data_IF_841185325175
#
_entry.id   IF_841185325175
#
_cell.length_a   1.000
_cell.length_b   1.000
_cell.length_c   1.000
_cell.angle_alpha   90.00
_cell.angle_beta   90.00
_cell.angle_gamma   90.00
#
_symmetry.space_group_name_H-M   'P 1'
#
loop_
_entity.id
_entity.type
_entity.pdbx_description
1 polymer ?
#
# COMPACT_ATOMS: atom_id res chain seq x y z
N UNK A 1 4.73 -5.56 -24.61
CA UNK A 1 4.47 -6.51 -23.15
C UNK A 1 3.13 -7.14 -24.06
N UNK A 2 3.64 -8.61 -23.88
CA UNK A 2 2.34 -10.37 -23.77
C UNK A 2 1.42 -9.19 -23.23
N UNK A 3 0.20 -8.70 -24.27
CA UNK A 3 -1.15 -8.78 -23.88
C UNK A 3 -1.86 -10.13 -24.01
N UNK A 4 -1.82 -10.60 -22.51
CA UNK A 4 -2.79 -11.74 -22.44
C UNK A 4 -2.64 -13.04 -20.83
N UNK A 5 -1.47 -12.69 -20.38
CA UNK A 5 -1.03 -13.43 -19.44
C UNK A 5 -1.18 -12.72 -18.01
N UNK A 6 -2.26 -12.87 -17.19
CA UNK A 6 -2.61 -12.54 -15.97
C UNK A 6 -1.13 -11.93 -15.01
N UNK A 7 -0.75 -10.70 -14.82
CA UNK A 7 0.11 -10.35 -14.11
C UNK A 7 0.43 -10.83 -12.53
N UNK A 8 1.76 -12.08 -12.29
CA UNK A 8 1.38 -12.56 -11.53
C UNK A 8 2.25 -11.98 -10.52
N UNK A 9 2.18 -11.58 -9.19
CA UNK A 9 3.28 -11.18 -8.29
C UNK A 9 3.87 -12.11 -7.39
N UNK A 10 4.74 -12.59 -7.37
CA UNK A 10 5.44 -13.69 -6.33
C UNK A 10 5.99 -13.16 -5.37
N UNK A 11 6.09 -12.94 -4.22
CA UNK A 11 7.14 -12.59 -3.44
C UNK A 11 7.60 -13.54 -2.29
N UNK A 12 8.93 -13.87 -1.67
CA UNK A 12 9.28 -14.93 -0.56
C UNK A 12 8.48 -14.40 0.79
N UNK A 13 8.29 -14.98 1.76
CA UNK A 13 7.18 -15.14 2.62
C UNK A 13 7.85 -14.20 3.58
N UNK A 14 9.17 -14.44 3.88
CA UNK A 14 10.10 -13.60 4.51
C UNK A 14 10.23 -11.96 4.05
N UNK A 15 9.64 -11.57 2.56
CA UNK A 15 9.47 -10.20 2.61
C UNK A 15 8.25 -9.87 2.56
N UNK A 16 6.90 -10.88 2.90
CA UNK A 16 5.53 -10.56 3.45
C UNK A 16 5.38 -10.10 4.66
N UNK A 17 6.46 -10.60 5.82
CA UNK A 17 6.68 -10.17 6.56
C UNK A 17 7.83 -9.79 7.54
N UNK A 18 8.25 -9.03 6.64
CA UNK A 18 8.75 -8.05 6.78
C UNK A 18 8.13 -6.79 7.61
N UNK A 19 9.08 -6.06 8.33
CA UNK A 19 8.74 -4.38 8.67
C UNK A 19 9.49 -3.24 7.45
N UNK A 20 8.31 -2.76 7.14
CA UNK A 20 8.72 -1.81 6.54
C UNK A 20 7.63 -0.62 6.24
N UNK A 21 7.65 0.65 5.84
CA UNK A 21 6.62 1.50 5.39
C UNK A 21 7.02 1.92 4.15
N UNK A 22 5.90 2.16 3.10
CA UNK A 22 5.88 2.21 1.81
C UNK A 22 4.59 2.85 2.20
N UNK A 23 4.74 4.27 1.06
CA UNK A 23 3.11 5.03 0.58
C UNK A 23 2.73 3.83 -0.28
N UNK A 24 1.31 4.30 -0.62
CA UNK A 24 0.45 3.36 -1.56
C UNK A 24 0.82 3.71 -3.09
N UNK A 25 1.57 4.22 -3.37
CA UNK A 25 2.10 5.11 -4.80
C UNK A 25 3.58 4.08 -4.64
N UNK A 26 3.93 4.04 -3.71
CA UNK A 26 5.59 2.91 -3.62
C UNK A 26 5.24 1.86 -3.40
N UNK A 27 3.62 1.11 -2.63
CA UNK A 27 4.12 -0.20 -2.82
C UNK A 27 3.47 -0.35 -4.07
N UNK A 28 2.05 -0.26 -4.58
CA UNK A 28 1.87 -0.33 -6.17
C UNK A 28 3.41 -0.31 -6.89
N UNK A 29 3.97 0.88 -7.11
CA UNK A 29 5.50 0.91 -7.92
C UNK A 29 6.35 -0.73 -7.57
N UNK A 30 6.23 -0.94 -6.35
CA UNK A 30 6.68 -2.15 -6.38
C UNK A 30 6.34 -3.04 -6.89
N UNK A 31 5.02 -3.14 -6.38
CA UNK A 31 4.10 -4.54 -7.36
C UNK A 31 3.90 -4.60 -8.67
N UNK A 32 4.39 -3.37 -9.01
CA UNK A 32 3.82 -3.20 -10.78
C UNK A 32 5.47 -4.09 -11.21
N UNK A 33 6.44 -3.42 -10.37
CA UNK A 33 7.61 -4.12 -10.95
C UNK A 33 7.75 -6.17 -10.75
N UNK A 34 7.83 -6.28 -9.37
CA UNK A 34 7.35 -7.60 -8.89
C UNK A 34 6.87 -8.50 -10.14
N UNK A 35 5.32 -7.76 -10.62
CA UNK A 35 4.92 -8.59 -11.33
C UNK A 35 4.92 -8.52 -12.77
N UNK A 36 6.69 -7.90 -13.21
CA UNK A 36 7.12 -8.46 -14.13
C UNK A 36 8.83 -9.66 -13.98
N UNK A 37 8.50 -10.18 -13.17
CA UNK A 37 9.44 -11.09 -12.85
C UNK A 37 8.92 -12.68 -13.09
N UNK A 38 9.46 -13.48 -13.94
CA UNK A 38 9.06 -14.79 -13.85
C UNK A 38 9.87 -15.00 -12.31
N UNK A 39 9.17 -15.28 -11.46
CA UNK A 39 9.91 -15.74 -9.99
C UNK A 39 10.67 -17.20 -9.70
N UNK A 40 10.66 -18.30 -11.25
CA UNK A 40 11.38 -19.15 -11.30
C UNK A 40 12.29 -19.34 -11.53
N UNK A 41 12.65 -18.27 -12.13
CA UNK A 41 14.49 -17.91 -13.06
C UNK A 41 15.32 -16.65 -12.13
N UNK A 42 16.22 -16.65 -12.07
CA UNK A 42 17.12 -15.99 -11.90
C UNK A 42 17.55 -14.73 -12.22
N UNK A 43 17.49 -14.03 -11.90
CA UNK A 43 17.68 -12.24 -12.14
C UNK A 43 19.17 -11.42 -12.03
N UNK A 44 19.72 -11.08 -12.80
CA UNK A 44 20.36 -10.62 -13.14
C UNK A 44 20.48 -9.29 -12.46
N UNK A 45 22.00 -9.36 -11.64
CA UNK A 45 22.03 -8.33 -10.61
C UNK A 45 21.49 -6.86 -11.20
N UNK A 46 22.13 -6.23 -12.23
CA UNK A 46 21.66 -5.16 -12.87
C UNK A 46 20.55 -5.40 -14.20
N UNK A 47 19.63 -6.33 -13.68
CA UNK A 47 18.78 -5.62 -14.18
C UNK A 47 17.62 -4.87 -14.13
N UNK A 48 17.19 -4.25 -15.12
CA UNK A 48 16.56 -2.91 -15.00
C UNK A 48 14.79 -3.27 -15.52
N UNK A 49 14.07 -2.48 -14.57
CA UNK A 49 12.37 -2.87 -14.70
C UNK A 49 11.96 -1.17 -15.32
N UNK A 50 11.32 -1.37 -16.42
CA UNK A 50 10.56 0.05 -16.83
C UNK A 50 9.50 0.08 -17.03
N UNK A 51 9.02 1.06 -15.86
CA UNK A 51 7.89 1.69 -15.41
C UNK A 51 7.09 2.57 -16.60
N UNK A 52 5.98 2.28 -17.13
CA UNK A 52 5.40 3.53 -17.99
C UNK A 52 4.58 3.99 -17.52
N UNK A 53 3.77 5.40 -17.20
CA UNK A 53 2.93 6.15 -16.93
C UNK A 53 1.34 5.48 -17.00
N UNK A 54 1.25 5.14 -18.08
CA UNK A 54 -0.03 4.67 -18.53
C UNK A 54 -0.53 3.39 -18.30
N UNK A 55 0.66 2.44 -18.43
CA UNK A 55 0.14 1.22 -18.38
C UNK A 55 -0.01 1.27 -16.71
N UNK A 56 0.78 2.29 -15.83
CA UNK A 56 1.15 2.11 -14.49
C UNK A 56 -0.35 2.35 -13.67
N UNK A 57 -0.73 3.33 -14.82
CA UNK A 57 -2.61 4.24 -14.77
C UNK A 57 -3.25 3.02 -14.77
N UNK A 58 -3.42 2.33 -15.73
CA UNK A 58 -4.72 1.82 -16.40
C UNK A 58 -4.60 0.15 -14.99
N UNK A 59 -3.52 -0.35 -14.77
CA UNK A 59 -3.07 -1.32 -13.60
C UNK A 59 -3.81 -0.66 -12.57
N UNK A 60 -3.70 0.17 -11.92
CA UNK A 60 -4.25 0.96 -10.66
C UNK A 60 -5.31 1.81 -10.71
N UNK A 61 -6.07 2.03 -12.25
CA UNK A 61 -7.12 3.09 -12.00
C UNK A 61 -7.16 4.08 -12.23
N UNK A 62 -6.03 4.82 -12.22
CA UNK A 62 -5.61 6.15 -11.23
C UNK A 62 -6.12 7.07 -12.47
N UNK A 63 -6.51 8.69 -11.93
CA UNK A 63 -6.45 9.17 -13.34
C UNK A 63 -5.86 10.04 -13.90
N UNK A 64 -6.13 10.42 -15.01
CA UNK A 64 -5.19 11.06 -16.21
C UNK A 64 -4.34 12.02 -15.67
N UNK A 65 -4.51 12.66 -14.69
CA UNK A 65 -3.88 14.02 -14.24
C UNK A 65 -2.57 13.55 -13.21
N UNK A 66 -1.53 13.95 -13.60
CA UNK A 66 -0.56 14.24 -12.55
C UNK A 66 0.55 12.60 -12.49
N UNK A 67 -0.12 11.94 -13.06
CA UNK A 67 0.69 10.00 -12.93
C UNK A 67 1.57 9.79 -12.84
N UNK A 68 2.65 10.66 -13.81
CA UNK A 68 3.69 10.72 -14.01
C UNK A 68 4.80 11.25 -13.22
N UNK A 69 4.01 12.57 -12.75
CA UNK A 69 4.87 13.28 -11.37
C UNK A 69 4.63 12.19 -9.75
N UNK A 70 3.57 11.61 -9.48
CA UNK A 70 3.02 10.54 -8.65
C UNK A 70 4.27 9.55 -8.31
N UNK A 71 4.29 8.92 -9.97
CA UNK A 71 5.22 7.79 -10.35
C UNK A 71 6.83 8.29 -10.06
N UNK A 72 7.08 9.34 -10.33
CA UNK A 72 8.15 10.23 -10.10
C UNK A 72 8.88 10.32 -8.63
N UNK A 73 7.63 10.96 -7.57
CA UNK A 73 7.78 10.59 -6.84
C UNK A 73 7.76 9.58 -5.48
N UNK A 74 7.50 8.74 -6.11
CA UNK A 74 6.84 7.02 -5.56
C UNK A 74 8.44 6.69 -5.71
N UNK A 75 9.03 6.64 -6.96
CA UNK A 75 10.36 6.44 -7.01
C UNK A 75 11.23 6.82 -6.78
N UNK A 76 11.20 8.27 -6.19
CA UNK A 76 12.28 8.66 -5.10
C UNK A 76 12.21 8.78 -4.04
N UNK A 77 11.10 8.44 -3.54
CA UNK A 77 10.78 7.66 -2.03
C UNK A 77 11.07 6.72 -1.99
N UNK A 78 10.97 5.59 -2.77
CA UNK A 78 11.22 4.36 -2.82
C UNK A 78 13.15 3.76 -2.94
N UNK A 79 13.57 5.12 -3.04
CA UNK A 79 15.12 4.97 -3.35
C UNK A 79 15.67 5.05 -1.85
N UNK A 80 14.96 5.77 -1.41
CA UNK A 80 15.27 6.07 0.39
C UNK A 80 14.58 4.73 1.61
N UNK A 81 13.71 4.20 1.03
CA UNK A 81 12.95 2.89 1.52
C UNK A 81 14.37 1.53 2.01
N UNK A 82 13.90 1.56 3.48
CA UNK A 82 14.42 0.18 3.95
C UNK A 82 13.28 -0.84 4.27
N UNK A 83 13.71 -1.91 4.15
CA UNK A 83 13.27 -3.32 4.30
C UNK A 83 14.07 -3.96 5.56
N UNK A 84 13.32 -4.21 6.83
CA UNK A 84 13.97 -4.73 7.67
C UNK A 84 13.69 -6.67 8.26
N UNK A 85 14.33 -7.06 7.84
CA UNK A 85 14.12 -8.82 7.99
C UNK A 85 14.51 -8.91 9.87
N UNK A 86 13.77 -9.74 10.02
CA UNK A 86 13.97 -9.97 11.74
C UNK A 86 14.20 -11.56 11.50
N UNK A 87 15.44 -12.01 12.12
CA UNK A 87 15.22 -13.81 12.60
C UNK A 87 14.68 -13.35 14.00
N UNK A 88 13.53 -14.49 14.17
CA UNK A 88 13.29 -14.42 15.62
C UNK A 88 14.05 -15.46 16.32
N UNK A 89 14.71 -16.54 16.02
CA UNK A 89 15.54 -16.99 16.67
C UNK A 89 16.58 -16.31 17.17
N UNK A 90 17.27 -16.07 16.26
CA UNK A 90 18.80 -15.31 16.46
C UNK A 90 18.21 -13.69 17.52
N UNK A 91 17.01 -13.59 17.00
CA UNK A 91 17.23 -11.97 17.01
C UNK A 91 18.22 -10.88 16.28
N UNK A 92 18.47 -11.33 15.54
CA UNK A 92 19.28 -10.82 14.49
C UNK A 92 18.41 -9.62 13.35
N UNK A 93 18.98 -8.70 12.83
CA UNK A 93 17.68 -7.60 12.22
C UNK A 93 18.67 -7.73 10.98
N UNK A 94 18.23 -7.52 9.75
CA UNK A 94 19.31 -6.89 8.46
C UNK A 94 18.21 -6.03 7.98
N UNK A 95 18.78 -4.69 7.57
CA UNK A 95 18.32 -3.76 6.85
C UNK A 95 18.85 -3.53 5.41
N UNK A 96 17.56 -3.77 4.72
CA UNK A 96 18.17 -3.88 2.75
C UNK A 96 17.24 -2.64 2.01
N UNK A 97 17.70 -2.60 1.55
CA UNK A 97 17.22 -1.13 0.54
C UNK A 97 16.57 -1.97 -0.42
N UNK A 98 15.59 -1.40 -0.77
CA UNK A 98 14.08 -1.41 -1.55
C UNK A 98 14.68 -1.80 -3.19
N UNK A 99 15.43 -0.64 -3.94
CA UNK A 99 16.27 -0.33 -4.90
C UNK A 99 17.57 0.41 -5.02
N UNK A 100 18.51 -0.21 -5.91
CA UNK A 100 19.86 0.68 -5.85
C UNK A 100 19.84 1.58 -7.07
N UNK A 101 18.88 1.89 -7.50
CA UNK A 101 19.23 2.58 -9.04
C UNK A 101 17.80 3.24 -9.79
N UNK A 102 17.45 4.47 -9.59
CA UNK A 102 16.74 5.46 -10.39
C UNK A 102 17.14 6.13 -11.23
N UNK A 103 16.53 6.21 -12.39
CA UNK A 103 16.42 6.64 -13.84
C UNK A 103 15.04 7.30 -14.16
N UNK A 104 14.52 8.88 -14.34
CA UNK A 104 14.01 9.32 -15.12
C UNK A 104 14.17 9.12 -16.43
N UNK A 105 12.76 9.08 -17.38
CA UNK A 105 13.03 9.40 -18.77
C UNK A 105 12.24 10.29 -18.90
N UNK A 106 12.01 11.69 -18.77
CA UNK A 106 11.50 12.46 -19.03
C UNK A 106 10.54 12.32 -20.30
N UNK A 107 11.30 12.90 -21.17
CA UNK A 107 11.02 12.87 -22.45
C UNK A 107 10.05 11.39 -23.34
N UNK A 108 9.94 10.35 -22.58
CA UNK A 108 9.33 9.17 -22.57
C UNK A 108 8.59 8.82 -21.25
N UNK A 109 8.24 9.87 -20.74
CA UNK A 109 7.33 9.72 -19.33
C UNK A 109 7.37 8.29 -19.10
N UNK A 110 8.28 7.89 -18.04
CA UNK A 110 8.64 6.54 -17.52
C UNK A 110 9.73 6.75 -16.85
N UNK A 111 9.78 5.65 -15.71
CA UNK A 111 10.88 5.53 -14.40
C UNK A 111 11.59 4.35 -14.99
N UNK A 112 12.60 3.70 -14.56
CA UNK A 112 13.39 3.22 -14.86
C UNK A 112 14.23 2.62 -13.29
N UNK A 113 14.88 1.34 -12.81
CA UNK A 113 14.46 1.48 -11.82
C UNK A 113 15.38 -0.28 -11.73
N UNK A 114 16.25 -0.43 -10.75
CA UNK A 114 17.35 -1.82 -9.99
C UNK A 114 16.70 -2.33 -8.75
N UNK A 115 16.28 -3.04 -8.21
CA UNK A 115 16.26 -3.78 -7.25
C UNK A 115 17.74 -3.82 -6.64
N UNK A 116 17.59 -3.57 -5.58
CA UNK A 116 19.21 -3.81 -4.81
C UNK A 116 19.01 -5.15 -4.96
N UNK A 117 20.90 -5.94 -5.23
CA UNK A 117 20.96 -7.29 -5.40
C UNK A 117 20.78 -8.28 -4.38
N UNK A 118 20.39 -7.11 -2.93
CA UNK A 118 20.23 -8.52 -1.89
C UNK A 118 18.54 -8.33 -1.63
N UNK A 119 17.63 -7.86 -3.12
CA UNK A 119 16.62 -8.57 -2.48
C UNK A 119 16.35 -9.19 -3.02
N UNK A 120 16.66 -9.32 -4.34
CA UNK A 120 16.79 -10.45 -5.73
C UNK A 120 16.21 -11.81 -5.30
N UNK A 121 17.29 -12.38 -3.86
CA UNK A 121 16.30 -14.13 -3.61
C UNK A 121 14.78 -13.97 -2.96
N UNK A 122 14.51 -12.41 -2.83
CA UNK A 122 13.17 -12.85 -2.53
C UNK A 122 12.32 -12.22 -3.35
N UNK A 123 12.28 -12.11 -4.79
CA UNK A 123 11.24 -11.83 -5.63
C UNK A 123 11.82 -12.75 -6.80
N UNK A 124 12.81 -13.80 -6.97
CA UNK A 124 13.18 -14.51 -8.30
C UNK A 124 14.11 -15.57 -7.67
N UNK A 125 13.87 -16.71 -8.34
CA UNK A 125 14.51 -18.56 -8.49
C UNK A 125 13.92 -18.98 -6.88
N UNK A 126 12.82 -18.62 -6.98
CA UNK A 126 11.56 -18.52 -5.95
C UNK A 126 11.32 -20.37 -5.68
N UNK A 127 11.92 -21.25 -4.68
CA UNK A 127 11.27 -22.39 -4.74
C UNK A 127 10.79 -23.07 -3.57
N UNK A 128 10.88 -22.42 -2.85
CA UNK A 128 9.66 -22.90 -1.57
C UNK A 128 9.38 -21.31 -0.59
N UNK A 129 8.49 -21.76 0.49
CA UNK A 129 8.09 -20.26 0.94
C UNK A 129 7.88 -19.00 0.68
N UNK A 130 6.82 -19.12 -0.52
CA UNK A 130 6.67 -17.85 -1.19
C UNK A 130 4.59 -17.44 -1.26
N UNK A 131 4.24 -16.47 -1.68
CA UNK A 131 3.24 -15.87 -1.78
C UNK A 131 3.22 -15.27 -3.27
N UNK A 132 2.37 -15.81 -3.54
CA UNK A 132 1.88 -16.00 -5.31
C UNK A 132 -0.02 -15.05 -5.13
N UNK A 133 -0.36 -14.34 -5.95
CA UNK A 133 -1.29 -13.74 -6.30
C UNK A 133 -1.46 -12.80 -7.56
N UNK A 134 -2.35 -12.64 -8.24
CA UNK A 134 -2.75 -11.90 -9.25
C UNK A 134 -2.27 -10.78 -9.00
N UNK A 135 -2.01 -9.74 -9.27
CA UNK A 135 -1.44 -8.19 -9.24
C UNK A 135 -2.75 -7.50 -9.25
N UNK A 136 -3.97 -7.86 -9.94
CA UNK A 136 -5.38 -7.41 -9.80
C UNK A 136 -6.41 -7.32 -8.66
N UNK A 137 -5.96 -8.70 -8.02
CA UNK A 137 -6.63 -8.51 -6.32
C UNK A 137 -5.96 -7.87 -5.24
N UNK A 138 -4.52 -6.73 -5.58
CA UNK A 138 -4.68 -5.79 -4.76
C UNK A 138 -4.82 -4.36 -5.70
N UNK A 139 -4.94 -4.01 -6.75
CA UNK A 139 -4.46 -3.08 -7.56
C UNK A 139 -6.06 -2.48 -7.11
N UNK A 140 -7.09 -2.58 -6.61
CA UNK A 140 -7.98 -1.76 -6.21
C UNK A 140 -8.31 -1.40 -4.23
N UNK A 141 -7.08 -2.36 -3.55
CA UNK A 141 -7.02 -1.74 -2.47
C UNK A 141 -6.62 -0.18 -2.87
N UNK A 142 -6.74 0.39 -1.77
CA UNK A 142 -6.90 1.78 -1.59
C UNK A 142 -5.67 2.54 -0.09
N UNK A 143 -5.65 1.08 0.88
CA UNK A 143 -5.46 0.96 2.05
C UNK A 143 -3.99 0.76 1.94
N UNK A 144 -2.65 1.08 2.58
CA UNK A 144 -1.57 0.57 2.34
C UNK A 144 -1.62 -0.81 3.44
N UNK A 145 -2.17 -0.58 4.97
CA UNK A 145 -2.48 -1.31 5.53
C UNK A 145 -3.53 -2.78 4.79
N UNK A 146 -4.29 -2.35 3.85
CA UNK A 146 -5.04 -3.28 3.34
C UNK A 146 -4.15 -4.34 2.74
N UNK A 147 -3.34 -3.76 1.27
CA UNK A 147 -2.54 -4.21 0.88
C UNK A 147 -1.31 -5.54 1.29
N UNK A 148 -0.89 -4.97 2.66
CA UNK A 148 -0.12 -5.61 3.25
C UNK A 148 -1.03 -6.69 4.03
N UNK A 149 -1.88 -6.47 4.71
CA UNK A 149 -3.42 -7.63 5.00
C UNK A 149 -3.69 -8.45 3.95
N UNK A 150 -3.72 -8.09 2.72
CA UNK A 150 -3.95 -9.60 1.94
C UNK A 150 -2.79 -9.82 1.74
N UNK A 151 -1.53 -9.55 1.55
CA UNK A 151 -0.31 -9.99 1.08
C UNK A 151 0.24 -11.25 2.52
N UNK A 152 -0.14 -10.91 4.11
CA UNK A 152 -0.37 -11.73 5.19
C UNK A 152 -1.53 -12.84 4.73
N UNK A 153 -2.50 -12.44 4.49
CA UNK A 153 -3.67 -13.45 4.00
C UNK A 153 -3.46 -14.26 3.17
N UNK A 154 -2.90 -14.07 2.30
CA UNK A 154 -3.04 -14.58 0.88
C UNK A 154 -1.93 -15.73 1.06
N UNK A 155 -0.87 -15.68 1.66
CA UNK A 155 0.04 -16.56 2.24
C UNK A 155 -0.39 -17.79 3.03
N UNK A 156 -1.46 -17.90 3.60
CA UNK A 156 -2.15 -18.96 4.28
C UNK A 156 -4.05 -19.22 3.79
N UNK A 157 -4.29 -18.70 2.73
CA UNK A 157 -5.29 -18.61 1.70
C UNK A 157 -5.59 -20.41 1.41
N UNK A 158 -4.56 -21.25 0.81
CA UNK A 158 -4.86 -22.46 0.70
C UNK A 158 -5.31 -23.15 1.88
N UNK A 159 -4.56 -22.59 3.07
CA UNK A 159 -5.38 -23.65 4.80
C UNK A 159 -6.24 -23.26 5.21
N UNK A 160 -6.82 -21.83 4.71
CA UNK A 160 -7.64 -21.85 5.33
C UNK A 160 -8.15 -20.92 6.39
N UNK A 161 -6.91 -20.60 7.28
CA UNK A 161 -6.68 -20.19 8.64
C UNK A 161 -5.40 -19.48 9.07
N UNK A 162 -5.34 -18.61 9.69
CA UNK A 162 -3.93 -18.03 9.93
C UNK A 162 -4.18 -17.01 11.77
N UNK A 163 -3.34 -17.86 11.80
CA UNK A 163 -3.16 -17.30 13.46
C UNK A 163 -2.02 -16.33 13.55
N UNK A 164 -2.38 -14.78 14.31
CA UNK A 164 -1.83 -14.03 14.02
C UNK A 164 -1.36 -13.38 15.35
N UNK A 165 -0.31 -13.33 16.02
CA UNK A 165 -0.52 -12.04 17.62
C UNK A 165 -0.52 -10.82 17.29
N UNK A 166 -0.90 -9.29 17.97
CA UNK A 166 -0.94 -8.53 17.85
C UNK A 166 0.08 -8.14 17.61
N UNK A 167 1.29 -8.57 18.18
CA UNK A 167 2.43 -7.31 17.74
C UNK A 167 3.24 -8.02 16.62
N UNK A 168 2.83 -9.58 16.31
CA UNK A 168 3.58 -9.68 14.71
C UNK A 168 2.86 -8.63 13.42
N UNK A 169 1.40 -8.72 14.17
CA UNK A 169 0.68 -7.91 12.75
C UNK A 169 0.51 -6.50 13.07
N UNK A 170 0.97 -5.99 13.92
CA UNK A 170 1.36 -4.33 13.87
C UNK A 170 2.94 -4.15 13.48
N UNK A 171 3.82 -5.58 13.30
CA UNK A 171 5.26 -5.71 12.57
C UNK A 171 4.99 -5.09 11.27
N UNK A 172 4.19 -5.93 10.57
CA UNK A 172 4.05 -6.26 9.61
C UNK A 172 3.66 -5.35 8.78
N UNK A 173 2.73 -4.61 9.60
CA UNK A 173 1.75 -3.58 9.20
C UNK A 173 2.74 -2.10 9.48
N UNK A 174 3.52 -2.28 9.72
CA UNK A 174 4.79 -1.40 10.28
C UNK A 174 3.51 0.12 10.94
N UNK A 175 3.19 -0.28 12.10
CA UNK A 175 2.01 0.04 13.27
C UNK A 175 2.47 -0.22 14.41
N UNK A 176 3.66 -0.67 15.26
CA UNK A 176 4.19 -0.86 15.78
C UNK A 176 4.22 0.33 16.90
N UNK A 177 4.31 1.87 16.52
CA UNK A 177 4.42 2.83 17.75
C UNK A 177 3.25 3.67 17.20
N UNK A 178 2.40 3.20 16.47
CA UNK A 178 0.73 3.52 16.20
C UNK A 178 -0.49 3.19 16.88
N UNK A 179 -1.46 4.00 16.93
CA UNK A 179 -2.55 3.17 18.02
C UNK A 179 -2.51 2.11 19.05
N UNK A 180 -1.67 2.91 20.28
CA UNK A 180 -1.18 1.70 20.87
C UNK A 180 -2.39 0.70 21.99
N UNK A 181 -3.03 1.34 21.80
CA UNK A 181 -4.52 0.71 23.13
C UNK A 181 -4.97 -0.64 21.44
N UNK A 182 -5.21 -1.60 21.91
CA UNK A 182 -5.81 -2.68 20.82
C UNK A 182 -6.98 -2.24 20.26
N UNK A 183 -8.33 -1.69 20.96
CA UNK A 183 -9.44 -1.18 20.61
C UNK A 183 -8.99 -0.17 19.21
N UNK A 184 -7.86 0.56 19.39
CA UNK A 184 -7.69 1.82 18.35
C UNK A 184 -7.10 0.72 17.50
N UNK A 185 -6.13 -0.02 17.28
CA UNK A 185 -5.25 -0.55 16.37
C UNK A 185 -6.65 -1.39 15.53
N UNK A 186 -7.32 -2.36 16.36
CA UNK A 186 -8.74 -3.40 15.59
C UNK A 186 -9.23 -2.24 15.10
N UNK A 187 -9.35 -1.03 15.03
CA UNK A 187 -10.60 0.00 14.27
C UNK A 187 -10.05 0.67 13.68
N UNK A 188 -9.08 1.04 13.95
CA UNK A 188 -8.77 1.85 12.73
C UNK A 188 -7.73 1.29 11.50
N UNK A 189 -6.69 -0.04 11.96
CA UNK A 189 -6.00 -0.68 11.12
C UNK A 189 -6.87 -2.14 10.87
N UNK A 190 -7.17 -2.82 11.65
CA UNK A 190 -7.62 -4.37 11.36
C UNK A 190 -8.91 -4.57 10.59
N UNK A 191 -9.88 -3.61 11.30
CA UNK A 191 -11.36 -3.76 10.84
C UNK A 191 -11.44 -2.91 9.34
N UNK A 192 -10.92 -1.96 8.69
CA UNK A 192 -10.68 -1.08 7.89
C UNK A 192 -10.08 -2.28 6.65
N UNK A 193 -9.28 -2.46 6.94
CA UNK A 193 -8.50 -3.42 6.07
C UNK A 193 -8.97 -4.70 5.60
N UNK A 194 -9.58 -5.47 6.84
CA UNK A 194 -10.40 -6.62 6.27
C UNK A 194 -11.60 -5.99 5.53
N UNK A 195 -12.32 -5.24 5.60
CA UNK A 195 -13.72 -4.77 4.93
C UNK A 195 -13.10 -4.52 3.44
N UNK A 196 -12.36 -3.68 3.65
CA UNK A 196 -12.01 -3.45 1.86
C UNK A 196 -11.44 -4.28 1.23
N UNK A 197 -10.85 -5.77 1.84
CA UNK A 197 -10.78 -7.20 1.17
C UNK A 197 -11.46 -7.43 1.12
N UNK A 198 -12.79 -7.87 1.67
CA UNK A 198 -14.03 -8.42 1.82
C UNK A 198 -14.89 -7.44 0.33
N UNK A 199 -14.46 -6.20 0.21
CA UNK A 199 -15.60 -5.70 -0.90
C UNK A 199 -14.55 -5.90 -2.03
N UNK A 200 -13.13 -5.53 -2.04
CA UNK A 200 -12.79 -5.61 -3.13
C UNK A 200 -11.77 -6.59 -4.20
N UNK A 201 -11.55 -7.88 -3.13
CA UNK A 201 -10.89 -9.09 -3.44
C UNK A 201 -11.46 -10.26 -3.95
N UNK A 202 -11.19 -11.03 -3.93
CA UNK A 202 -11.46 -12.57 -4.15
C UNK A 202 -11.46 -13.34 -2.94
N UNK A 203 -10.63 -12.83 -1.49
CA UNK A 203 -10.97 -12.88 -0.39
C UNK A 203 -11.99 -12.92 0.67
N UNK A 204 -12.47 -13.91 1.23
CA UNK A 204 -13.29 -13.55 2.30
C UNK A 204 -13.30 -14.11 3.64
N UNK A 205 -12.87 -13.01 4.67
CA UNK A 205 -12.35 -12.69 5.82
C UNK A 205 -13.04 -12.41 6.94
N UNK A 206 -12.95 -13.68 7.77
CA UNK A 206 -13.62 -13.08 9.38
C UNK A 206 -12.40 -13.05 10.04
N UNK A 207 -12.48 -12.82 11.71
CA UNK A 207 -11.87 -12.68 12.84
C UNK A 207 -11.92 -12.83 14.31
N UNK A 208 -11.56 -13.73 14.83
CA UNK A 208 -11.66 -13.76 16.08
C UNK A 208 -10.90 -13.49 16.79
N UNK A 209 -10.73 -12.98 17.94
CA UNK A 209 -9.81 -12.64 19.24
C UNK A 209 -9.58 -13.35 20.62
N UNK A 210 -8.10 -14.05 20.34
CA UNK A 210 -7.89 -14.92 21.48
C UNK A 210 -6.90 -14.15 22.41
N UNK A 211 -7.41 -14.88 23.56
CA UNK A 211 -6.64 -13.87 24.88
C UNK A 211 -6.21 -14.64 25.68
N UNK A 212 -5.37 -13.93 26.28
CA UNK A 212 -4.20 -14.25 27.49
C UNK A 212 -4.68 -13.63 28.76
N UNK A 213 -4.88 -14.27 29.67
CA UNK A 213 -5.86 -13.54 30.69
C UNK A 213 -7.02 -12.28 30.24
N UNK A 214 -6.73 -11.45 30.67
CA UNK A 214 -7.48 -9.95 30.68
C UNK A 214 -7.08 -9.44 29.33
N UNK A 215 -6.09 -9.70 28.50
CA UNK A 215 -5.95 -8.86 27.15
C UNK A 215 -5.51 -9.91 26.35
N UNK A 216 -6.25 -8.88 24.98
CA UNK A 216 -6.23 -10.05 23.43
C UNK A 216 -4.76 -9.95 23.26
N UNK A 217 -4.38 -11.10 22.63
CA UNK A 217 -2.99 -11.62 22.40
C UNK A 217 -2.89 -12.19 20.85
N UNK A 218 -3.61 -12.15 20.07
CA UNK A 218 -4.02 -12.64 18.93
C UNK A 218 -5.27 -12.68 17.59
N UNK A 219 -5.33 -12.41 16.73
CA UNK A 219 -6.11 -12.42 15.91
C UNK A 219 -6.19 -13.79 15.47
N UNK A 220 -7.46 -14.83 14.98
CA UNK A 220 -7.83 -15.84 14.50
C UNK A 220 -8.30 -15.67 13.49
N UNK A 221 -7.46 -15.64 12.33
CA UNK A 221 -7.87 -15.51 10.82
C UNK A 221 -9.04 -16.34 10.08
N UNK A 222 -9.99 -16.74 9.93
CA UNK A 222 -10.42 -17.12 8.78
C UNK A 222 -10.41 -16.86 7.60
N UNK A 223 -9.87 -17.44 5.86
CA UNK A 223 -9.90 -17.34 4.89
C UNK A 223 -10.36 -17.96 3.96
N UNK A 224 -11.64 -17.33 3.59
CA UNK A 224 -12.18 -18.04 2.42
C UNK A 224 -12.02 -17.85 1.14
N UNK A 225 -12.76 -18.15 -0.19
CA UNK A 225 -12.43 -16.92 -1.64
C UNK A 225 -14.12 -17.20 -2.31
N UNK A 226 -13.97 -16.20 -2.54
CA UNK A 226 -15.32 -16.08 -3.70
C UNK A 226 -15.09 -15.51 -5.23
N UNK A 227 -15.54 -15.88 -6.21
CA UNK A 227 -15.47 -14.88 -7.27
C UNK A 227 -15.06 -13.83 -6.81
N UNK A 228 -14.11 -12.74 -7.32
CA UNK A 228 -13.65 -11.49 -7.36
C UNK A 228 -15.12 -10.35 -7.86
N UNK A 229 -15.29 -9.61 -6.99
CA UNK A 229 -16.32 -8.64 -7.36
C UNK A 229 -15.83 -7.98 -8.65
N UNK A 230 -17.25 -8.28 -9.68
CA UNK A 230 -17.24 -8.05 -10.70
C UNK A 230 -16.61 -6.35 -11.07
N UNK A 231 -15.24 -5.71 -11.77
CA UNK A 231 -14.92 -4.49 -11.81
C UNK A 231 -15.96 -3.50 -11.84
N UNK A 232 -15.86 -2.34 -10.73
CA UNK A 232 -16.40 -1.43 -10.74
C UNK A 232 -16.49 -0.69 -12.36
N UNK A 233 -17.81 -0.55 -13.11
CA UNK A 233 -17.84 0.27 -14.24
C UNK A 233 -16.58 1.84 -13.83
N UNK A 234 -15.86 1.87 -14.73
CA UNK A 234 -15.27 3.34 -14.68
C UNK A 234 -16.86 4.17 -14.30
N UNK A 235 -16.95 5.14 -13.63
CA UNK A 235 -18.06 5.79 -13.26
C UNK A 235 -18.55 6.06 -14.62
N UNK A 236 -20.00 5.35 -14.72
CA UNK A 236 -20.64 5.78 -16.02
C UNK A 236 -20.74 7.67 -15.67
N UNK A 237 -20.39 8.25 -16.81
CA UNK A 237 -20.57 9.66 -17.30
C UNK A 237 -21.89 9.33 -17.32
N UNK A 238 -22.49 9.71 -16.13
CA UNK A 238 -24.06 10.00 -16.07
C UNK A 238 -23.90 11.88 -16.46
N UNK A 239 -24.81 11.43 -17.89
CA UNK A 239 -25.72 13.39 -17.97
C UNK A 239 -25.69 14.04 -16.97
N UNK A 240 -25.49 15.16 -16.99
CA UNK A 240 -25.66 16.11 -16.11
C UNK A 240 -27.56 16.03 -15.30
N UNK A 241 -27.50 15.59 -13.98
CA UNK A 241 -28.35 15.65 -13.04
C UNK A 241 -28.32 16.98 -12.58
N UNK A 242 -29.70 17.99 -12.99
CA UNK A 242 -30.01 18.85 -12.64
C UNK A 242 -29.16 19.43 -11.12
N UNK A 243 -28.47 20.29 -11.32
CA UNK A 243 -28.24 21.22 -10.01
C UNK A 243 -28.83 21.87 -8.98
N UNK A 244 -28.56 20.93 -7.95
CA UNK A 244 -29.76 21.35 -6.59
C UNK A 244 -28.49 21.52 -5.95
N UNK A 245 -28.64 23.22 -5.75
CA UNK A 245 -27.53 23.90 -5.12
C UNK A 245 -27.14 23.42 -3.89
N UNK A 246 -26.05 23.29 -3.36
CA UNK A 246 -25.35 22.78 -1.98
C UNK A 246 -26.37 23.65 -0.99
N UNK A 247 -26.92 23.89 0.21
CA UNK A 247 -27.07 24.62 1.31
C UNK A 247 -25.76 25.13 1.75
N UNK A 248 -25.61 26.83 1.80
CA UNK A 248 -24.01 27.26 1.72
C UNK A 248 -23.84 27.58 3.13
N UNK A 249 -25.04 27.08 4.34
CA UNK A 249 -24.54 26.88 5.51
C UNK A 249 -23.56 26.25 6.13
N UNK A 250 -23.27 25.02 5.72
CA UNK A 250 -22.57 23.94 6.29
C UNK A 250 -20.91 24.43 6.29
N UNK A 251 -20.28 25.43 5.11
CA UNK A 251 -19.12 25.57 4.90
C UNK A 251 -18.78 26.92 5.77
N UNK A 252 -19.30 27.45 6.30
CA UNK A 252 -18.91 28.75 7.48
C UNK A 252 -19.39 28.43 8.68
N UNK A 253 -19.88 27.20 9.07
CA UNK A 253 -19.88 26.58 10.25
C UNK A 253 -18.34 25.98 10.48
N UNK A 254 -18.09 24.93 9.22
CA UNK A 254 -17.00 24.15 9.88
C UNK A 254 -15.55 25.50 9.62
N UNK A 255 -15.73 26.60 9.16
CA UNK A 255 -14.67 27.48 9.22
C UNK A 255 -14.62 28.24 10.75
N UNK A 256 -15.78 28.52 11.02
CA UNK A 256 -15.99 28.74 12.40
C UNK A 256 -15.16 28.37 13.30
N UNK A 257 -15.39 26.62 13.24
CA UNK A 257 -15.18 25.58 13.92
C UNK A 257 -13.62 25.55 14.34
N UNK A 258 -13.13 25.84 12.90
CA UNK A 258 -11.04 25.61 12.82
C UNK A 258 -10.96 26.80 13.22
N UNK A 259 -11.54 28.19 12.40
CA UNK A 259 -10.82 29.51 13.41
C UNK A 259 -10.82 29.32 14.73
N UNK A 260 -12.06 29.04 15.66
CA UNK A 260 -11.95 29.22 17.42
C UNK A 260 -11.06 27.64 17.75
N UNK A 261 -10.85 26.53 17.02
CA UNK A 261 -9.79 25.55 17.51
C UNK A 261 -8.14 26.38 17.10
N UNK A 262 -7.88 26.57 16.23
CA UNK A 262 -6.80 27.73 16.03
C UNK A 262 -6.32 28.84 17.09
N UNK A 263 -7.79 29.86 17.44
CA UNK A 263 -7.18 30.81 18.68
C UNK A 263 -6.85 29.86 19.91
N UNK A 264 -7.42 28.70 20.11
CA UNK A 264 -7.48 27.93 21.34
C UNK A 264 -6.21 27.23 21.59
N UNK A 265 -5.60 27.09 20.32
CA UNK A 265 -4.00 26.70 20.56
C UNK A 265 -2.74 27.56 20.31
N UNK A 266 -3.48 29.26 20.51
CA UNK A 266 -2.77 30.25 20.38
C UNK A 266 -2.32 30.76 18.95
N UNK A 267 -2.65 29.91 17.86
CA UNK A 267 -2.51 30.43 16.65
C UNK A 267 -3.31 31.54 15.74
N UNK A 268 -3.31 32.85 15.09
CA UNK A 268 -3.56 33.67 14.38
C UNK A 268 -4.01 32.78 13.21
N UNK A 269 -5.30 32.65 12.53
CA UNK A 269 -6.01 32.16 11.69
C UNK A 269 -6.31 32.40 10.35
N UNK A 270 -5.95 33.99 10.58
CA UNK A 270 -5.75 35.05 9.14
C UNK A 270 -4.31 34.55 8.96
N UNK A 271 -3.23 35.13 9.73
CA UNK A 271 -2.22 35.04 9.43
C UNK A 271 -1.79 33.40 8.76
N UNK A 272 -2.15 32.35 9.26
CA UNK A 272 -2.40 30.74 8.82
C UNK A 272 -2.64 30.50 7.19
N UNK A 273 -3.86 31.40 7.09
CA UNK A 273 -4.64 31.59 5.61
C UNK A 273 -3.88 32.44 4.81
N UNK A 274 -3.19 33.36 4.99
CA UNK A 274 -2.39 34.24 4.48
C UNK A 274 -0.94 33.26 4.50
N UNK A 275 -0.70 32.89 4.94
CA UNK A 275 0.73 31.85 4.58
C UNK A 275 0.32 30.68 3.60
N UNK A 276 -1.08 30.23 3.45
CA UNK A 276 -1.20 28.98 2.80
C UNK A 276 -1.44 29.42 1.32
N UNK A 277 -1.78 30.48 1.22
CA UNK A 277 -1.87 31.28 -0.73
C UNK A 277 -0.36 32.61 -1.05
N UNK A 278 0.31 32.22 0.03
CA UNK A 278 2.32 32.52 -0.16
C UNK A 278 2.86 31.36 -0.51
N UNK A 279 2.72 30.83 -2.05
CA UNK A 279 3.19 29.21 -1.74
C UNK A 279 4.94 29.91 -2.12
N UNK A 280 5.90 29.22 -1.83
CA UNK A 280 7.72 29.95 -2.18
C UNK A 280 7.78 30.20 -3.33
N UNK A 281 8.21 31.46 -2.98
CA UNK A 281 8.99 31.93 -4.07
C UNK A 281 10.05 31.60 -4.34
N UNK A 282 10.74 31.62 -5.31
CA UNK A 282 11.84 31.04 -5.81
C UNK A 282 13.39 32.10 -5.48
N UNK A 283 13.98 32.02 -4.62
CA UNK A 283 15.19 32.40 -4.84
C UNK A 283 16.46 31.60 -5.66
N UNK A 284 16.99 32.54 -6.21
CA UNK A 284 17.78 32.52 -7.43
C UNK A 284 19.63 32.22 -6.89
#
# INVERSE_FOLDING_TARGET
MKRGGSMLVTKANAIVEASYRLTLQEQRLVLFCVAQVDSRQSLEQQRTFVVEAAPFRETFGLSAEKVYEELKDAAVRLFERKVTLSDAQTGQETLLRWVSMIRYQNRRGRVVLNFSPEMLPFISALKDRFTSYPLESVARLSSTFAIRMFEVLAQYAGLGRRQVTVEQLRRWLDCVDSYPRFSEFERWVVAPAVAQLNERTELRIRYDKGKIGRNVSHFEFVIGRAPSAPKPKAPAQTAPAKAVAPPTARADDERREWEAHMRRLGYDPEELMARSRRGPSGES
#
